data_IF_686083953256
#
_entry.id   IF_686083953256
#
_cell.length_a   1.000
_cell.length_b   1.000
_cell.length_c   1.000
_cell.angle_alpha   90.00
_cell.angle_beta   90.00
_cell.angle_gamma   90.00
#
_symmetry.space_group_name_H-M   'P 1'
#
loop_
_entity.id
_entity.type
_entity.pdbx_description
1 polymer ?
#
# COMPACT_ATOMS: atom_id res chain seq x y z
N UNK A 1 -14.14 -29.80 -13.76
CA UNK A 1 -14.12 -29.01 -11.78
C UNK A 1 -13.19 -27.73 -13.02
N UNK A 2 -14.11 -26.44 -13.17
CA UNK A 2 -12.97 -25.57 -13.00
C UNK A 2 -12.66 -25.25 -12.14
N UNK A 3 -10.85 -25.80 -11.49
CA UNK A 3 -10.34 -24.72 -10.44
C UNK A 3 -10.13 -23.69 -10.86
N UNK A 4 -10.83 -22.97 -10.98
CA UNK A 4 -10.27 -21.35 -10.51
C UNK A 4 -8.85 -21.27 -9.86
N UNK A 5 -7.49 -21.48 -10.53
CA UNK A 5 -6.68 -21.18 -10.19
C UNK A 5 -6.87 -20.10 -8.67
N UNK A 6 -6.12 -20.40 -7.73
CA UNK A 6 -6.45 -19.46 -6.55
C UNK A 6 -5.56 -18.41 -7.16
N UNK A 7 -6.26 -17.46 -6.44
CA UNK A 7 -5.67 -15.65 -6.76
C UNK A 7 -4.61 -15.99 -5.83
N UNK A 8 -3.62 -15.47 -5.57
CA UNK A 8 -2.48 -15.51 -5.14
C UNK A 8 -2.53 -14.61 -4.58
N UNK A 9 -3.43 -14.56 -3.38
CA UNK A 9 -4.04 -13.82 -2.23
C UNK A 9 -2.99 -13.73 -1.15
N UNK A 10 -1.85 -13.68 -1.68
CA UNK A 10 -0.50 -13.34 -1.50
C UNK A 10 -0.47 -11.66 -1.78
N UNK A 11 -1.19 -10.79 -0.88
CA UNK A 11 -0.94 -9.58 -1.23
C UNK A 11 0.38 -9.22 -1.21
N UNK A 12 1.09 -8.97 -2.42
CA UNK A 12 2.24 -8.89 -2.78
C UNK A 12 1.79 -7.38 -3.04
N UNK A 13 2.31 -6.26 -2.35
CA UNK A 13 2.73 -4.96 -2.41
C UNK A 13 3.35 -5.13 -3.54
N UNK A 14 2.81 -5.37 -4.31
CA UNK A 14 3.91 -4.95 -6.11
C UNK A 14 3.40 -3.61 -6.69
N UNK A 15 3.95 -2.85 -7.29
CA UNK A 15 4.35 -1.40 -7.55
C UNK A 15 3.03 -1.36 -8.71
N UNK A 16 2.41 -2.75 -10.01
CA UNK A 16 2.04 -3.04 -10.36
C UNK A 16 0.61 -2.55 -10.14
N UNK A 17 0.38 -3.18 -8.90
CA UNK A 17 -1.46 -3.00 -8.04
C UNK A 17 -1.65 -1.58 -7.56
N UNK A 18 -0.35 -0.99 -7.40
CA UNK A 18 -0.54 0.91 -6.49
C UNK A 18 0.06 1.34 -7.54
N UNK A 19 -0.36 0.89 -9.14
CA UNK A 19 0.77 2.50 -10.25
C UNK A 19 -0.26 3.27 -10.20
N UNK A 20 -1.19 3.69 -9.43
CA UNK A 20 -1.24 5.04 -9.66
C UNK A 20 -0.81 6.15 -8.14
N UNK A 21 -0.01 5.31 -7.78
CA UNK A 21 0.32 6.01 -6.70
C UNK A 21 1.99 6.49 -7.00
N UNK A 22 2.37 7.80 -6.87
CA UNK A 22 3.44 8.21 -7.41
C UNK A 22 4.69 7.07 -6.62
N UNK A 23 5.97 7.84 -7.08
CA UNK A 23 7.17 6.89 -6.91
C UNK A 23 7.43 7.35 -5.27
N UNK A 24 7.21 9.08 -5.01
CA UNK A 24 7.65 9.25 -3.40
C UNK A 24 6.20 8.72 -2.64
N UNK A 25 5.34 8.40 -3.04
CA UNK A 25 3.97 7.72 -2.12
C UNK A 25 4.56 6.13 -2.30
N UNK A 26 4.73 5.50 -3.01
CA UNK A 26 5.52 4.09 -3.21
C UNK A 26 6.49 3.86 -2.15
N UNK A 27 7.40 5.38 -2.16
CA UNK A 27 8.35 4.48 -1.16
C UNK A 27 8.44 5.01 0.39
N UNK A 28 7.23 5.89 0.24
CA UNK A 28 6.59 5.98 1.87
C UNK A 28 5.91 4.77 2.42
N UNK A 29 4.77 4.38 1.24
CA UNK A 29 4.31 2.71 1.68
C UNK A 29 5.70 1.75 1.41
N UNK A 30 6.03 1.84 1.45
CA UNK A 30 7.98 1.05 1.72
C UNK A 30 8.48 1.19 3.08
N UNK A 31 8.22 2.23 3.58
CA UNK A 31 8.83 2.27 4.49
C UNK A 31 7.90 2.07 5.52
N UNK A 32 6.28 2.73 5.84
CA UNK A 32 5.28 2.11 6.42
C UNK A 32 5.33 0.82 6.31
N UNK A 33 5.53 -0.02 5.40
CA UNK A 33 5.78 -1.58 5.53
C UNK A 33 6.68 -2.09 6.57
N UNK A 34 8.05 -1.29 6.36
CA UNK A 34 9.05 -1.95 7.54
C UNK A 34 9.11 -1.60 8.42
N UNK A 35 7.89 -0.14 8.81
CA UNK A 35 8.24 0.43 9.86
C UNK A 35 6.73 -0.85 10.87
N UNK A 36 5.47 -1.14 10.40
CA UNK A 36 4.18 -1.75 10.35
C UNK A 36 3.65 -2.93 9.97
N UNK A 37 4.71 -3.35 9.38
CA UNK A 37 4.93 -4.70 8.52
C UNK A 37 4.29 -4.70 7.44
N UNK A 38 4.36 -5.53 6.00
CA UNK A 38 3.97 -5.44 5.10
C UNK A 38 2.41 -5.95 5.14
N UNK A 39 2.07 -6.88 5.87
CA UNK A 39 0.35 -7.75 6.34
C UNK A 39 -0.02 -6.11 7.03
N UNK A 40 0.32 -5.14 7.65
CA UNK A 40 -0.67 -4.61 8.36
C UNK A 40 -0.88 -3.09 7.02
N UNK A 41 0.13 -3.07 6.37
CA UNK A 41 -0.22 -2.15 5.20
C UNK A 41 -1.09 -2.63 4.39
N UNK A 42 -1.21 -3.56 3.54
CA UNK A 42 -1.74 -4.18 2.67
C UNK A 42 -3.15 -4.14 3.49
N UNK A 43 -3.50 -4.77 4.65
CA UNK A 43 -4.84 -4.94 4.94
C UNK A 43 -5.48 -3.33 5.24
N UNK A 44 -4.47 -2.32 5.49
CA UNK A 44 -4.87 -0.76 5.62
C UNK A 44 -5.37 -0.19 4.63
N UNK A 45 -4.69 -0.68 3.26
CA UNK A 45 -4.72 -0.12 1.52
C UNK A 45 -6.02 -1.00 1.45
N UNK A 46 -5.91 -2.11 1.15
CA UNK A 46 -7.29 -2.66 0.52
C UNK A 46 -8.38 -2.21 1.52
N UNK A 47 -8.43 -1.73 2.69
CA UNK A 47 -9.95 -1.05 3.42
C UNK A 47 -9.81 -0.07 2.93
N UNK A 48 -9.31 0.56 2.22
CA UNK A 48 -9.28 2.01 1.92
C UNK A 48 -9.43 2.16 0.04
N UNK A 49 -9.67 3.04 -0.03
CA UNK A 49 -10.47 3.49 -1.23
C UNK A 49 -8.96 4.20 -2.08
N UNK A 50 -8.95 4.09 -3.12
CA UNK A 50 -7.62 4.72 -4.25
C UNK A 50 -7.92 5.84 -3.37
N UNK A 51 -8.78 7.14 -3.25
CA UNK A 51 -8.49 8.34 -2.57
C UNK A 51 -8.07 8.38 -1.14
N UNK A 52 -8.73 7.56 -0.78
CA UNK A 52 -8.16 7.08 1.07
C UNK A 52 -6.92 6.90 1.07
N UNK A 53 -5.94 6.08 0.16
CA UNK A 53 -4.73 5.55 0.00
C UNK A 53 -3.80 6.50 -0.28
N UNK A 54 -4.23 7.48 -1.36
CA UNK A 54 -3.52 8.52 -1.38
C UNK A 54 -3.29 9.59 -0.17
N UNK A 55 -4.85 9.46 0.71
CA UNK A 55 -4.66 10.60 1.87
C UNK A 55 -4.18 9.98 3.08
N UNK A 56 -4.34 9.03 2.95
CA UNK A 56 -3.25 8.28 4.33
C UNK A 56 -1.91 7.88 4.25
N UNK A 57 -1.28 8.14 3.03
CA UNK A 57 0.15 7.94 2.49
C UNK A 57 0.66 9.57 2.46
N UNK A 58 -0.18 10.73 1.69
CA UNK A 58 0.30 11.79 2.53
C UNK A 58 0.04 12.77 3.48
N UNK A 59 -0.73 11.86 4.27
CA UNK A 59 -0.57 12.03 6.38
C UNK A 59 0.77 11.48 6.93
N UNK A 60 1.37 10.58 6.26
CA UNK A 60 2.18 9.84 6.53
C UNK A 60 3.54 10.79 6.03
N UNK A 61 3.74 11.28 4.68
CA UNK A 61 4.52 12.04 4.11
C UNK A 61 4.54 13.54 5.00
N UNK A 62 3.63 14.24 5.31
CA UNK A 62 3.13 15.53 5.69
C UNK A 62 3.58 14.80 7.50
N UNK A 63 3.50 13.96 8.07
CA UNK A 63 4.10 14.13 9.78
C UNK A 63 5.77 13.84 9.51
N UNK A 64 6.29 12.86 8.36
CA UNK A 64 7.85 12.81 8.02
C UNK A 64 8.09 14.12 8.02
N UNK A 65 7.39 15.06 7.51
CA UNK A 65 8.10 16.26 6.83
C UNK A 65 7.75 17.92 8.27
N UNK A 66 7.63 17.46 9.54
CA UNK A 66 7.96 18.23 10.28
C UNK A 66 9.48 18.23 10.87
N UNK A 67 10.28 19.45 9.85
CA UNK A 67 11.49 19.48 9.88
C UNK A 67 11.68 21.18 9.86
#
# INVERSE_FOLDING_TARGET
MNMLDVEDDSFHVTREGYSFLSDSEWEVAGHMSELLGKPAISGMLESLSKDQQHAAINKFLQKGTCR
#
